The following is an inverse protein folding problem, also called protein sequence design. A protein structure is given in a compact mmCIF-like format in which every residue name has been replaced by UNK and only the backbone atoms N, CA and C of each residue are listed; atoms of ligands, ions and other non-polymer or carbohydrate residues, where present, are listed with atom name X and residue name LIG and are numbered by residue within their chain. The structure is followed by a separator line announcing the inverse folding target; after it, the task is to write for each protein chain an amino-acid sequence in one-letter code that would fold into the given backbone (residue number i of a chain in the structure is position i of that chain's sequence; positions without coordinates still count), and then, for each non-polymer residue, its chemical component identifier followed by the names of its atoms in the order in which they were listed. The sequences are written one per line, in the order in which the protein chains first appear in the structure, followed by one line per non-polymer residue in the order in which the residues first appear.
data_IF_791900782016
#
_entry.id   IF_791900782016
#
_cell.length_a   1.000
_cell.length_b   1.000
_cell.length_c   1.000
_cell.angle_alpha   90.00
_cell.angle_beta   90.00
_cell.angle_gamma   90.00
#
_symmetry.space_group_name_H-M   'P 1'
#
loop_
_entity.id
_entity.type
_entity.pdbx_description
1 polymer ?
#
# COMPACT_ATOMS: atom_id res chain seq x y z
N UNK A 1 -28.33 -33.53 54.73
CA UNK A 1 -26.68 -33.97 54.10
C UNK A 1 -26.55 -33.57 52.56
N UNK A 2 -25.90 -32.38 52.29
CA UNK A 2 -26.12 -31.89 50.82
C UNK A 2 -24.53 -32.23 50.66
N UNK A 3 -24.64 -32.83 49.72
CA UNK A 3 -23.37 -33.24 48.76
C UNK A 3 -22.43 -32.13 48.26
N UNK A 4 -21.54 -31.87 48.78
CA UNK A 4 -20.33 -30.89 48.12
C UNK A 4 -19.73 -31.44 46.85
N UNK A 5 -19.86 -30.88 45.59
CA UNK A 5 -19.39 -31.24 44.14
C UNK A 5 -17.60 -30.78 44.07
N UNK A 6 -16.66 -32.27 43.85
CA UNK A 6 -15.51 -31.26 44.31
C UNK A 6 -15.49 -30.17 42.99
N UNK A 7 -14.62 -29.25 43.19
CA UNK A 7 -13.98 -28.54 42.22
C UNK A 7 -13.34 -28.78 41.19
N UNK A 8 -13.30 -28.96 40.05
CA UNK A 8 -12.64 -29.29 38.73
C UNK A 8 -10.80 -28.89 38.45
N UNK A 9 -9.96 -29.42 38.26
CA UNK A 9 -8.49 -28.75 38.59
C UNK A 9 -8.23 -27.59 37.53
N UNK A 10 -7.88 -27.08 37.50
CA UNK A 10 -7.48 -25.65 36.85
C UNK A 10 -6.55 -25.99 35.51
N UNK A 11 -6.93 -26.01 34.33
CA UNK A 11 -6.01 -26.60 33.63
C UNK A 11 -4.78 -25.58 33.26
N UNK A 12 -3.86 -26.65 33.41
CA UNK A 12 -2.44 -25.92 33.10
C UNK A 12 -2.59 -24.86 32.07
N UNK A 13 -1.88 -23.64 31.78
CA UNK A 13 -1.75 -22.92 30.74
C UNK A 13 -0.87 -23.66 29.70
N UNK A 14 -1.69 -23.62 28.68
CA UNK A 14 -1.22 -23.75 27.50
C UNK A 14 0.27 -23.08 26.86
N UNK A 15 1.32 -23.98 26.50
CA UNK A 15 2.21 -23.94 26.60
C UNK A 15 2.31 -22.61 25.63
N UNK A 16 3.08 -21.14 25.58
CA UNK A 16 3.38 -20.10 24.79
C UNK A 16 4.11 -20.56 23.58
N UNK A 17 3.44 -20.82 22.49
CA UNK A 17 4.44 -21.14 21.41
C UNK A 17 5.22 -20.18 20.97
N UNK A 18 6.22 -20.64 20.54
CA UNK A 18 7.71 -19.66 20.27
C UNK A 18 6.84 -18.69 19.62
N UNK A 19 7.51 -17.46 19.62
CA UNK A 19 7.36 -16.15 18.38
C UNK A 19 7.77 -16.59 17.43
N UNK A 20 7.24 -16.88 16.05
CA UNK A 20 7.83 -16.66 15.29
C UNK A 20 8.95 -16.51 14.84
N UNK A 21 10.31 -16.83 14.31
CA UNK A 21 11.53 -15.66 14.28
C UNK A 21 11.49 -14.56 13.21
N UNK A 22 10.73 -14.93 12.32
CA UNK A 22 10.67 -13.90 11.10
C UNK A 22 9.65 -12.15 11.74
N UNK A 23 8.38 -12.89 12.52
CA UNK A 23 7.38 -11.95 12.91
C UNK A 23 8.47 -11.32 14.34
N UNK A 24 9.33 -11.87 15.14
CA UNK A 24 10.51 -11.37 16.11
C UNK A 24 11.15 -10.70 15.41
N UNK A 25 11.67 -10.79 14.38
CA UNK A 25 12.85 -9.87 13.70
C UNK A 25 12.14 -8.71 13.32
N UNK A 26 11.13 -8.60 12.87
CA UNK A 26 10.21 -6.94 12.43
C UNK A 26 9.69 -6.53 13.71
N UNK A 27 9.39 -7.14 15.17
CA UNK A 27 8.95 -6.39 16.06
C UNK A 27 10.14 -5.51 16.60
N UNK A 28 11.56 -5.94 16.48
CA UNK A 28 12.65 -5.71 17.31
C UNK A 28 12.65 -4.03 16.68
N UNK A 29 12.14 -4.23 15.40
CA UNK A 29 12.29 -2.98 14.36
C UNK A 29 11.23 -1.66 14.56
N UNK A 30 10.26 -1.69 16.01
CA UNK A 30 9.08 -0.93 15.69
C UNK A 30 9.40 -0.47 17.39
N UNK A 31 8.68 0.62 17.48
CA UNK A 31 8.35 1.03 19.34
C UNK A 31 7.46 -0.21 19.74
N UNK A 32 8.09 -0.56 21.31
CA UNK A 32 7.34 -1.23 22.37
C UNK A 32 5.75 -0.79 21.94
N UNK A 33 4.95 -2.21 22.38
CA UNK A 33 3.60 -1.89 22.22
C UNK A 33 3.15 -1.45 20.94
N UNK A 34 3.76 -1.10 19.60
CA UNK A 34 3.45 -0.97 17.94
C UNK A 34 3.02 -2.56 17.64
N UNK A 35 1.71 -2.47 16.69
CA UNK A 35 1.38 -3.45 16.54
C UNK A 35 2.19 -4.14 15.34
N UNK A 36 2.54 -5.31 14.50
CA UNK A 36 2.52 -5.80 13.35
C UNK A 36 2.04 -6.74 13.05
N UNK A 37 1.76 -6.85 11.59
CA UNK A 37 1.05 -7.94 10.97
C UNK A 37 1.65 -8.26 9.88
N UNK A 38 2.14 -9.79 9.57
CA UNK A 38 3.61 -10.18 8.43
C UNK A 38 2.73 -11.30 7.56
N UNK A 39 2.56 -10.91 6.31
CA UNK A 39 1.73 -12.46 5.66
C UNK A 39 2.89 -12.61 4.63
N UNK A 40 2.81 -13.71 4.51
CA UNK A 40 4.24 -14.55 3.88
C UNK A 40 3.83 -15.86 2.87
N UNK A 41 3.65 -15.85 1.71
CA UNK A 41 3.67 -17.09 0.23
C UNK A 41 4.77 -17.53 0.25
N UNK A 42 4.96 -18.81 0.23
CA UNK A 42 6.74 -19.23 0.03
C UNK A 42 6.06 -20.60 -0.15
N UNK A 43 6.50 -21.91 -1.53
CA UNK A 43 6.89 -22.95 -1.59
C UNK A 43 6.21 -24.19 -0.43
N UNK A 44 6.39 -24.33 0.65
CA UNK A 44 6.08 -24.24 2.15
C UNK A 44 4.50 -24.13 2.53
N UNK A 45 4.01 -23.26 1.88
CA UNK A 45 2.86 -22.89 1.69
C UNK A 45 2.32 -20.96 2.50
N UNK A 46 1.21 -21.16 3.04
CA UNK A 46 1.20 -19.27 3.47
C UNK A 46 1.14 -19.71 5.15
N UNK A 47 1.55 -18.38 5.21
CA UNK A 47 1.61 -17.43 6.90
C UNK A 47 0.84 -16.14 6.97
N UNK A 48 0.45 -16.44 8.34
CA UNK A 48 -0.16 -14.90 8.64
C UNK A 48 -0.01 -15.04 10.25
N UNK A 49 1.06 -14.06 10.81
CA UNK A 49 1.36 -13.75 11.86
C UNK A 49 1.15 -12.54 12.65
N UNK A 50 0.64 -12.23 13.45
CA UNK A 50 0.11 -11.19 14.39
C UNK A 50 0.76 -11.05 15.60
N UNK A 51 1.20 -9.81 15.98
CA UNK A 51 1.99 -9.03 17.23
C UNK A 51 1.30 -7.28 17.90
N UNK A 52 0.44 -7.68 18.85
CA UNK A 52 0.31 -6.24 19.64
C UNK A 52 -0.68 -6.19 19.46
N UNK A 53 -1.41 -4.90 19.59
CA UNK A 53 -2.91 -4.75 19.82
C UNK A 53 -2.77 -2.97 19.32
N UNK A 54 -3.97 -3.22 18.75
CA UNK A 54 -4.60 -1.88 17.54
C UNK A 54 -4.69 -0.79 17.95
N UNK A 55 -4.05 -0.36 19.44
CA UNK A 55 -4.17 1.17 19.86
C UNK A 55 -2.92 0.82 21.11
N UNK A 56 -1.81 0.63 20.44
CA UNK A 56 -0.38 0.70 21.44
C UNK A 56 -0.92 -0.41 23.16
N UNK A 57 -0.74 -0.10 24.15
CA UNK A 57 -0.76 -0.96 25.19
C UNK A 57 -2.61 -1.43 25.08
N UNK A 58 -3.57 -0.59 24.84
CA UNK A 58 -4.78 -0.60 24.65
C UNK A 58 -5.21 -1.13 23.40
N UNK A 59 -6.50 -1.05 22.99
CA UNK A 59 -7.21 -1.71 22.29
C UNK A 59 -7.17 -3.21 22.15
N UNK A 60 -7.69 -3.70 20.95
CA UNK A 60 -7.75 -5.69 20.74
C UNK A 60 -6.46 -5.65 20.10
N UNK A 61 -6.31 -7.10 20.27
CA UNK A 61 -5.42 -7.70 19.93
C UNK A 61 -5.12 -7.85 18.49
N UNK A 62 -4.39 -7.69 17.64
CA UNK A 62 -4.09 -7.38 16.05
C UNK A 62 -4.23 -9.27 15.57
N UNK A 63 -5.22 -9.00 14.46
CA UNK A 63 -5.64 -10.57 14.57
C UNK A 63 -5.13 -9.85 12.67
N UNK A 64 -5.24 -11.15 11.66
CA UNK A 64 -5.18 -11.36 9.98
C UNK A 64 -5.99 -10.01 9.68
N UNK A 65 -7.54 -9.99 9.95
CA UNK A 65 -8.30 -9.25 9.59
C UNK A 65 -8.09 -7.54 9.81
N UNK A 66 -6.96 -7.53 10.98
CA UNK A 66 -7.34 -5.74 11.58
C UNK A 66 -6.33 -4.84 10.16
N UNK A 67 -7.06 -3.81 9.84
CA UNK A 67 -7.03 -2.94 9.10
C UNK A 67 -6.02 -1.75 9.36
N UNK A 68 -5.12 -1.45 8.32
CA UNK A 68 -4.16 -0.76 8.33
C UNK A 68 -3.56 0.00 7.40
N UNK A 69 -2.94 1.37 7.64
CA UNK A 69 -3.22 2.71 6.63
C UNK A 69 -2.05 1.72 5.48
N UNK A 70 -2.02 1.76 3.93
CA UNK A 70 -1.11 1.49 3.54
C UNK A 70 -0.01 2.32 2.82
N UNK A 71 -0.40 3.85 3.14
CA UNK A 71 0.37 5.05 2.75
C UNK A 71 0.76 4.76 1.67
N UNK A 72 1.94 4.54 0.58
CA UNK A 72 2.06 4.54 -0.74
C UNK A 72 1.85 3.58 -1.52
N UNK A 73 1.94 2.40 -0.47
CA UNK A 73 1.26 1.07 -1.29
C UNK A 73 -0.11 1.07 -1.77
N UNK A 74 -1.15 1.88 -1.33
CA UNK A 74 -1.97 2.51 -2.15
C UNK A 74 -1.63 2.81 -3.37
N UNK A 75 -0.01 3.49 -3.94
CA UNK A 75 -0.14 3.25 -5.36
C UNK A 75 -0.42 2.03 -6.58
N UNK A 76 -0.42 0.98 -5.81
CA UNK A 76 0.20 -0.40 -6.62
C UNK A 76 -1.39 -0.63 -6.73
N UNK A 77 -3.18 -0.53 -5.87
CA UNK A 77 -3.73 -0.57 -6.31
C UNK A 77 -4.24 0.97 -7.74
N UNK A 78 -3.86 1.64 -7.21
CA UNK A 78 -3.92 2.47 -8.59
C UNK A 78 -3.78 2.29 -9.76
N UNK A 79 -2.31 1.27 -9.72
CA UNK A 79 -2.12 1.18 -11.04
C UNK A 79 -2.60 -0.11 -11.27
N UNK A 80 -2.89 -1.07 -10.59
CA UNK A 80 -3.68 -1.97 -11.00
C UNK A 80 -5.02 -1.43 -11.63
N UNK A 81 -5.69 -0.34 -11.13
CA UNK A 81 -7.11 -0.20 -11.52
C UNK A 81 -6.74 0.53 -13.16
N UNK A 82 -5.89 1.55 -13.29
CA UNK A 82 -5.57 1.62 -14.25
C UNK A 82 -5.04 0.56 -15.91
N UNK A 83 -4.55 -0.35 -14.94
CA UNK A 83 -4.32 -2.03 -16.28
C UNK A 83 -5.93 -2.06 -16.47
N UNK A 84 -6.75 -2.50 -15.37
CA UNK A 84 -7.85 -3.04 -15.46
C UNK A 84 -8.97 -2.44 -16.56
N UNK A 85 -8.94 -1.09 -15.94
CA UNK A 85 -9.74 -0.19 -16.95
C UNK A 85 -8.76 -0.08 -18.60
N UNK A 86 -7.72 -0.42 -18.77
CA UNK A 86 -6.80 -0.62 -19.63
C UNK A 86 -7.18 -1.78 -20.50
N UNK A 87 -7.03 -2.80 -19.99
CA UNK A 87 -7.95 -4.17 -20.64
C UNK A 87 -9.23 -4.43 -20.80
N UNK A 88 -10.05 -3.63 -19.99
CA UNK A 88 -11.46 -3.34 -21.27
C UNK A 88 -11.03 -2.38 -22.02
N UNK A 89 -10.68 -1.39 -22.22
CA UNK A 89 -10.71 -0.58 -23.16
C UNK A 89 -11.36 0.60 -22.93
N UNK A 90 -12.10 0.80 -21.71
CA UNK A 90 -12.53 1.89 -21.03
C UNK A 90 -11.15 3.51 -21.30
N UNK A 91 -9.59 3.34 -21.03
CA UNK A 91 -8.62 3.64 -20.93
C UNK A 91 -7.61 3.46 -21.82
N UNK A 92 -6.65 4.41 -22.16
CA UNK A 92 -5.69 3.99 -22.84
C UNK A 92 -4.40 4.44 -21.57
N UNK A 93 -3.36 3.81 -21.91
CA UNK A 93 -2.34 4.09 -20.99
C UNK A 93 -1.36 5.83 -21.23
N UNK A 94 -2.07 6.28 -22.60
CA UNK A 94 -1.74 7.10 -23.49
C UNK A 94 -2.66 7.94 -23.66
N UNK A 95 -3.86 7.75 -22.83
CA UNK A 95 -4.99 8.84 -22.43
C UNK A 95 -3.85 10.18 -21.57
N UNK A 96 -4.35 11.28 -21.72
CA UNK A 96 -3.84 12.44 -20.68
C UNK A 96 -4.98 12.83 -19.61
N UNK A 97 -4.18 13.64 -18.88
CA UNK A 97 -4.68 14.97 -18.12
C UNK A 97 -3.51 15.93 -18.43
N UNK A 98 -4.61 17.45 -18.17
CA UNK A 98 -3.63 18.40 -18.71
C UNK A 98 -3.40 19.11 -16.91
N UNK A 99 -2.22 19.60 -16.71
CA UNK A 99 -1.86 20.53 -15.93
C UNK A 99 -0.58 21.35 -16.48
N UNK A 100 -1.16 22.37 -16.02
CA UNK A 100 -0.66 23.61 -17.04
C UNK A 100 -0.42 23.94 -18.26
N UNK A 101 -1.66 23.78 -19.29
CA UNK A 101 -1.26 23.32 -20.40
C UNK A 101 -0.65 22.14 -20.70
N UNK A 102 -0.15 21.07 -20.13
CA UNK A 102 0.80 20.45 -20.84
C UNK A 102 0.33 18.89 -20.60
N UNK A 103 -0.45 18.06 -21.09
CA UNK A 103 -0.80 16.89 -21.50
C UNK A 103 0.02 15.71 -20.98
N UNK A 104 -0.03 15.63 -19.72
CA UNK A 104 0.81 14.23 -19.01
C UNK A 104 -0.34 13.12 -19.66
N UNK A 105 0.26 11.76 -19.64
CA UNK A 105 -0.07 10.43 -20.30
C UNK A 105 -0.42 10.40 -18.69
N UNK A 106 -1.42 8.86 -18.51
CA UNK A 106 -1.59 8.61 -17.47
C UNK A 106 -0.26 7.04 -17.04
N UNK A 107 0.44 7.36 -18.08
CA UNK A 107 1.51 6.00 -18.25
C UNK A 107 2.91 6.84 -17.54
N UNK A 108 2.49 8.37 -17.85
CA UNK A 108 3.66 9.24 -17.16
C UNK A 108 3.31 9.50 -15.54
N UNK A 109 2.29 9.73 -15.11
CA UNK A 109 1.90 9.20 -14.00
C UNK A 109 1.98 8.12 -13.19
N UNK A 110 2.22 6.86 -13.85
CA UNK A 110 1.82 5.53 -13.49
C UNK A 110 3.39 5.48 -13.17
N UNK A 111 4.32 6.17 -13.56
CA UNK A 111 6.18 5.39 -13.85
C UNK A 111 6.57 6.39 -13.22
N UNK A 112 5.98 7.62 -12.80
CA UNK A 112 6.47 9.00 -11.99
C UNK A 112 7.35 9.53 -12.81
N UNK A 113 7.29 9.85 -14.43
CA UNK A 113 7.91 10.66 -15.30
C UNK A 113 7.38 11.70 -15.89
N UNK A 114 6.01 11.95 -14.70
CA UNK A 114 5.22 13.41 -15.64
C UNK A 114 6.36 14.54 -15.46
N UNK A 115 6.73 14.54 -14.56
CA UNK A 115 7.77 16.26 -14.11
C UNK A 115 6.89 17.00 -13.06
N UNK A 116 5.75 16.23 -12.59
CA UNK A 116 4.99 16.67 -11.26
C UNK A 116 5.67 16.75 -10.57
N UNK A 117 5.90 17.96 -9.55
CA UNK A 117 6.54 18.05 -8.04
C UNK A 117 5.86 16.88 -7.10
N UNK A 118 6.77 16.68 -5.98
CA UNK A 118 6.15 15.55 -5.00
C UNK A 118 5.11 15.78 -4.71
N UNK A 119 4.78 16.83 -4.18
CA UNK A 119 3.37 17.04 -3.78
C UNK A 119 3.01 18.19 -4.20
N UNK A 120 1.53 18.96 -4.39
CA UNK A 120 0.53 19.16 -5.47
C UNK A 120 1.05 20.95 -4.25
N UNK A 121 1.15 21.99 -5.35
CA UNK A 121 1.23 23.45 -5.29
C UNK A 121 -0.32 23.66 -4.06
N UNK A 122 0.29 24.48 -2.98
CA UNK A 122 -0.65 24.82 -2.24
C UNK A 122 -0.54 23.79 -0.58
N UNK A 123 -0.61 22.89 -0.79
CA UNK A 123 -0.58 21.39 -0.25
C UNK A 123 -0.07 21.90 1.21
N UNK A 124 1.64 22.63 1.37
CA UNK A 124 1.98 22.59 2.80
C UNK A 124 1.23 24.26 3.19
N UNK A 125 0.57 24.70 2.75
CA UNK A 125 0.04 25.93 3.42
C UNK A 125 -1.12 25.52 4.04
N UNK A 126 -1.91 24.70 3.37
CA UNK A 126 -3.18 23.95 3.98
C UNK A 126 -3.14 22.65 5.02
N UNK A 127 -1.55 22.23 5.15
CA UNK A 127 -1.30 21.18 6.10
C UNK A 127 -0.88 21.68 7.13
N UNK A 128 -0.41 23.41 7.74
CA UNK A 128 0.28 23.62 8.77
C UNK A 128 -0.59 23.34 10.14
N UNK A 129 -2.04 23.85 10.05
CA UNK A 129 -2.16 22.89 11.54
C UNK A 129 -2.65 21.81 11.33
N UNK A 130 -2.12 20.62 10.40
CA UNK A 130 -2.64 19.40 10.86
C UNK A 130 -0.98 18.86 10.16
N UNK A 131 0.05 19.32 10.60
CA UNK A 131 1.21 19.14 9.69
C UNK A 131 1.90 17.78 10.38
N UNK A 132 1.71 17.69 11.47
CA UNK A 132 2.31 16.61 12.57
C UNK A 132 1.27 15.34 12.44
N UNK A 133 0.39 15.81 12.28
CA UNK A 133 -0.96 14.54 11.76
C UNK A 133 -1.28 14.36 10.62
N UNK A 134 -2.21 14.96 10.27
CA UNK A 134 -2.36 14.71 8.39
C UNK A 134 -2.52 15.39 7.73
N UNK A 135 -0.96 15.66 6.94
CA UNK A 135 -0.97 16.87 5.97
C UNK A 135 -1.60 17.22 4.86
N UNK A 136 -2.84 16.07 4.22
CA UNK A 136 -3.58 16.22 3.35
C UNK A 136 -5.30 16.70 3.77
N UNK A 137 -5.36 15.94 5.07
CA UNK A 137 -6.63 16.16 5.31
C UNK A 137 -7.50 17.48 4.99
N UNK A 138 -6.99 18.60 5.43
CA UNK A 138 -7.23 19.91 4.85
C UNK A 138 -7.28 20.17 3.55
N UNK A 139 -6.74 19.67 2.52
CA UNK A 139 -6.25 19.63 1.06
C UNK A 139 -7.33 19.32 0.20
N UNK A 140 -8.42 20.12 -0.17
CA UNK A 140 -9.44 19.78 -0.93
C UNK A 140 -9.43 19.61 -2.47
N UNK A 141 -10.60 18.92 -2.87
CA UNK A 141 -10.60 18.96 -4.18
C UNK A 141 -10.62 20.33 -5.08
N UNK A 142 -11.29 21.27 -4.72
CA UNK A 142 -11.08 22.87 -5.38
C UNK A 142 -9.69 23.66 -5.47
N UNK A 143 -8.64 23.13 -4.14
CA UNK A 143 -7.42 23.52 -4.23
C UNK A 143 -6.51 22.67 -5.01
N UNK A 144 -6.37 21.56 -5.35
CA UNK A 144 -5.94 20.47 -6.18
C UNK A 144 -6.19 21.11 -7.44
N UNK A 145 -7.59 21.75 -8.05
CA UNK A 145 -7.92 22.22 -9.11
C UNK A 145 -7.33 23.40 -9.51
N UNK A 146 -7.31 24.33 -8.51
CA UNK A 146 -6.74 25.57 -8.87
C UNK A 146 -4.79 25.46 -8.79
N UNK A 147 -4.73 23.96 -7.97
CA UNK A 147 -3.16 23.87 -8.38
C UNK A 147 -2.83 23.42 -9.81
N UNK A 148 -3.85 22.60 -10.18
CA UNK A 148 -2.86 22.20 -11.87
C UNK A 148 -2.68 22.97 -12.45
N UNK A 149 -3.43 24.22 -12.36
CA UNK A 149 -3.51 25.33 -13.19
C UNK A 149 -2.00 26.19 -12.97
N UNK A 150 -1.42 25.62 -11.75
CA UNK A 150 -0.68 27.01 -11.06
C UNK A 150 0.89 26.16 -11.01
N UNK A 151 0.55 24.67 -11.37
CA UNK A 151 1.79 23.67 -10.97
C UNK A 151 2.88 24.24 -12.22
N UNK A 152 4.16 23.98 -11.82
CA UNK A 152 5.72 24.07 -12.64
C UNK A 152 5.96 22.64 -12.93
N UNK A 153 6.00 21.67 -14.04
CA UNK A 153 6.53 20.86 -14.44
C UNK A 153 8.68 21.11 -13.33
N UNK A 154 8.97 19.99 -13.21
CA UNK A 154 10.26 20.05 -12.73
C UNK A 154 11.52 19.85 -14.14
N UNK A 155 10.61 18.72 -14.97
CA UNK A 155 11.72 18.35 -16.31
C UNK A 155 10.47 18.22 -17.17
N UNK A 156 10.17 17.80 -18.65
CA UNK A 156 9.73 17.77 -19.32
C UNK A 156 9.29 15.91 -19.04
N UNK A 157 7.90 15.86 -19.55
CA UNK A 157 7.32 14.46 -19.37
C UNK A 157 8.13 13.42 -19.73
N UNK A 158 8.34 12.74 -19.55
CA UNK A 158 8.84 11.23 -19.55
C UNK A 158 10.23 10.97 -19.76
N UNK A 159 11.11 12.38 -19.13
CA UNK A 159 12.42 12.69 -19.45
C UNK A 159 13.05 12.00 -17.80
N UNK A 160 12.31 12.55 -16.72
CA UNK A 160 13.01 11.90 -15.66
C UNK A 160 12.05 11.18 -14.51
N UNK A 161 12.97 10.31 -14.14
CA UNK A 161 11.85 9.34 -12.93
C UNK A 161 11.75 10.35 -11.50
N UNK A 162 10.54 10.81 -11.23
CA UNK A 162 10.58 11.83 -10.22
C UNK A 162 9.44 11.17 -9.02
N UNK A 163 9.63 10.96 -8.15
CA UNK A 163 8.03 10.21 -7.04
C UNK A 163 7.66 10.96 -7.28
N UNK A 164 6.15 10.94 -7.36
CA UNK A 164 4.97 12.30 -6.57
C UNK A 164 3.73 11.52 -6.76
N UNK A 165 3.49 12.37 -5.53
CA UNK A 165 2.44 11.26 -4.58
C UNK A 165 1.04 12.33 -5.56
N UNK A 166 1.40 13.60 -5.98
CA UNK A 166 0.61 14.72 -6.89
C UNK A 166 0.18 13.54 -8.37
N UNK A 167 1.08 12.95 -9.03
CA UNK A 167 1.37 12.65 -9.93
C UNK A 167 0.09 10.66 -10.07
N UNK A 168 0.55 10.50 -8.97
CA UNK A 168 -0.57 9.00 -8.91
C UNK A 168 -1.59 9.22 -8.36
N UNK A 169 -2.09 10.66 -7.49
CA UNK A 169 -3.15 10.79 -6.61
C UNK A 169 -3.95 11.29 -7.71
N UNK A 170 -3.63 12.25 -9.00
CA UNK A 170 -4.21 12.80 -9.59
C UNK A 170 -4.64 11.40 -10.58
N UNK A 171 -3.80 10.43 -11.15
CA UNK A 171 -4.22 9.82 -11.60
C UNK A 171 -5.24 9.05 -11.33
N UNK A 172 -5.32 8.76 -10.31
CA UNK A 172 -6.63 7.77 -9.22
C UNK A 172 -7.75 8.73 -9.61
N UNK A 173 -7.92 9.93 -9.00
CA UNK A 173 -8.75 10.75 -9.21
C UNK A 173 -9.37 10.72 -10.43
N UNK A 174 -8.58 10.97 -11.47
CA UNK A 174 -8.91 11.05 -13.02
C UNK A 174 -9.09 9.55 -13.40
N UNK A 175 -8.97 8.34 -13.18
CA UNK A 175 -9.90 6.79 -13.61
C UNK A 175 -10.83 7.03 -12.78
N UNK A 176 -11.15 7.66 -11.72
CA UNK A 176 -12.49 7.31 -11.45
C UNK A 176 -13.20 8.36 -11.63
N UNK A 177 -12.87 9.93 -12.23
CA UNK A 177 -13.68 10.62 -12.88
C UNK A 177 -14.14 10.03 -14.44
N UNK A 178 -13.36 9.39 -15.12
CA UNK A 178 -14.03 8.20 -16.08
C UNK A 178 -14.78 7.45 -16.12
N UNK A 179 -14.44 6.38 -15.15
CA UNK A 179 -15.66 5.50 -14.78
C UNK A 179 -16.73 6.34 -14.57
N UNK A 180 -17.22 7.49 -13.75
CA UNK A 180 -18.19 8.18 -13.50
C UNK A 180 -18.41 7.92 -11.95
N UNK A 181 -17.44 7.57 -11.33
CA UNK A 181 -17.87 7.41 -9.93
C UNK A 181 -16.71 7.88 -9.18
N UNK A 182 -16.48 7.55 -7.43
CA UNK A 182 -15.74 7.78 -6.64
C UNK A 182 -14.23 7.01 -6.86
N UNK A 183 -13.15 7.32 -6.68
CA UNK A 183 -12.02 6.29 -6.36
C UNK A 183 -12.25 5.23 -5.57
N UNK A 184 -13.25 5.52 -3.87
CA UNK A 184 -13.34 4.25 -3.60
C UNK A 184 -14.07 3.27 -3.93
N UNK A 185 -14.95 4.22 -4.56
CA UNK A 185 -16.30 2.92 -5.44
C UNK A 185 -15.73 2.11 -6.31
N UNK A 186 -14.98 2.84 -6.94
CA UNK A 186 -14.00 2.31 -8.32
C UNK A 186 -13.18 1.14 -7.82
N UNK A 187 -12.18 1.40 -6.98
CA UNK A 187 -11.08 0.30 -6.34
C UNK A 187 -12.03 -0.99 -5.30
N UNK A 188 -13.24 -0.76 -5.32
CA UNK A 188 -14.36 -1.53 -4.19
C UNK A 188 -15.05 -2.66 -5.60
N UNK A 189 -15.24 -1.90 -6.57
CA UNK A 189 -15.90 -3.03 -7.71
C UNK A 189 -14.86 -3.57 -8.86
N UNK A 190 -13.66 -2.47 -8.62
CA UNK A 190 -12.69 -3.18 -9.81
C UNK A 190 -11.87 -4.31 -9.61
N UNK A 191 -11.50 -3.99 -8.12
CA UNK A 191 -10.24 -4.90 -7.50
C UNK A 191 -10.77 -5.39 -6.17
N UNK A 192 -11.23 -4.77 -4.90
CA UNK A 192 -11.30 -5.44 -3.86
C UNK A 192 -12.36 -6.29 -3.53
N UNK A 193 -14.10 -6.13 -4.54
CA UNK A 193 -14.90 -7.49 -4.07
C UNK A 193 -14.22 -8.67 -5.01
N UNK A 194 -14.26 -8.53 -6.68
CA UNK A 194 -13.36 -9.13 -7.22
C UNK A 194 -12.21 -9.87 -7.24
N UNK A 195 -11.25 -9.27 -6.35
CA UNK A 195 -10.02 -10.46 -5.55
C UNK A 195 -10.76 -10.69 -4.05
N UNK A 196 -11.91 -10.53 -3.82
CA UNK A 196 -12.43 -11.04 -2.47
C UNK A 196 -11.44 -10.58 -1.61
N UNK A 197 -10.96 -9.31 -1.61
CA UNK A 197 -10.69 -8.23 -0.18
C UNK A 197 -11.02 -7.80 0.38
N UNK A 198 -12.12 -8.00 1.54
CA UNK A 198 -13.10 -7.83 1.90
C UNK A 198 -12.99 -6.74 3.04
N UNK A 199 -11.59 -6.54 3.82
CA UNK A 199 -11.19 -5.50 4.26
C UNK A 199 -9.81 -4.52 3.47
N UNK A 200 -10.23 -4.41 2.33
CA UNK A 200 -9.51 -3.48 1.54
C UNK A 200 -10.78 -2.40 1.44
N UNK A 201 -10.26 -0.98 1.35
CA UNK A 201 -10.77 0.40 0.73
C UNK A 201 -10.27 1.48 1.28
N UNK A 202 -11.15 2.43 1.17
CA UNK A 202 -10.52 3.79 1.73
C UNK A 202 -11.01 4.44 3.43
N UNK A 203 -11.81 3.41 3.62
CA UNK A 203 -12.36 3.53 5.46
C UNK A 203 -11.38 3.62 6.79
N UNK A 204 -11.81 3.88 7.64
CA UNK A 204 -11.23 3.98 8.71
C UNK A 204 -10.48 2.81 9.36
N UNK A 205 -9.69 2.59 9.47
CA UNK A 205 -9.29 0.60 9.62
C UNK A 205 -8.96 0.63 11.40
N UNK A 206 -9.32 -0.60 12.06
CA UNK A 206 -9.29 -1.09 13.52
C UNK A 206 -7.71 -0.18 14.00
N UNK A 207 -6.89 0.00 13.19
CA UNK A 207 -5.16 -0.09 13.99
C UNK A 207 -5.36 1.22 13.73
N UNK A 208 -5.08 1.96 15.27
CA UNK A 208 -4.92 3.32 15.62
C UNK A 208 -3.27 3.52 14.70
N UNK A 209 -3.17 4.43 14.07
CA UNK A 209 -1.56 4.76 13.79
C UNK A 209 -0.53 5.85 15.17
N UNK A 210 0.26 5.33 15.17
CA UNK A 210 0.87 6.05 16.04
C UNK A 210 2.35 6.92 15.41
N UNK A 211 2.44 7.90 16.10
CA UNK A 211 4.20 9.08 15.99
C UNK A 211 4.44 9.41 17.43
N UNK A 212 5.85 8.38 17.93
CA UNK A 212 6.09 8.79 18.88
C UNK A 212 5.38 8.27 20.20
N UNK A 213 4.61 7.03 19.85
CA UNK A 213 3.73 6.47 20.54
C UNK A 213 2.61 7.64 20.92
N UNK A 214 2.19 8.41 20.27
CA UNK A 214 0.95 9.49 20.43
C UNK A 214 -0.12 8.62 19.70
N UNK A 215 -1.07 8.38 19.95
CA UNK A 215 -2.60 8.22 18.58
C UNK A 215 -2.17 9.04 18.03
N UNK A 216 -2.49 8.73 16.52
CA UNK A 216 -2.92 10.27 15.40
C UNK A 216 -4.63 9.15 15.07
N UNK A 217 -5.38 10.52 14.06
CA UNK A 217 -6.41 10.52 13.58
C UNK A 217 -5.94 9.97 12.55
N UNK A 218 -7.03 9.02 11.91
CA UNK A 218 -6.75 8.42 10.56
C UNK A 218 -6.46 9.32 9.82
N UNK A 219 -5.93 8.54 9.04
CA UNK A 219 -5.10 8.97 7.62
C UNK A 219 -6.24 9.55 6.54
N UNK A 220 -6.40 10.41 5.92
CA UNK A 220 -7.39 10.67 4.73
C UNK A 220 -6.63 11.77 3.81
N UNK A 221 -6.75 11.47 2.40
CA UNK A 221 -6.74 12.23 1.29
C UNK A 221 -7.56 12.67 0.34
N UNK A 222 -8.13 13.52 1.12
CA UNK A 222 -9.93 13.76 0.01
C UNK A 222 -9.28 13.97 -1.17
N UNK A 223 -8.12 14.84 -1.91
CA UNK A 223 -8.30 15.29 -2.83
C UNK A 223 -7.39 14.39 -4.10
N UNK A 224 -6.41 13.09 -3.40
CA UNK A 224 -5.91 12.59 -4.07
C UNK A 224 -6.09 10.98 -3.55
N UNK A 225 -6.90 10.49 -3.04
CA UNK A 225 -7.09 9.20 -2.62
C UNK A 225 -6.16 8.10 -3.00
N UNK A 226 -5.84 8.10 -4.28
CA UNK A 226 -5.07 6.98 -5.16
C UNK A 226 -3.41 7.03 -4.79
N UNK A 227 -2.97 8.49 -4.18
CA UNK A 227 -1.37 8.10 -3.83
C UNK A 227 -1.43 7.91 -2.28
N UNK A 228 -2.84 7.12 -1.19
CA UNK A 228 -2.34 6.60 -0.10
C UNK A 228 -3.02 6.67 1.10
N UNK A 229 -4.45 6.80 0.43
CA UNK A 229 -5.90 6.43 1.05
C UNK A 229 -6.36 4.76 1.24
N UNK A 230 -5.53 3.86 0.72
CA UNK A 230 -5.97 3.02 0.55
C UNK A 230 -5.94 1.99 2.32
N UNK A 231 -6.57 1.40 2.83
CA UNK A 231 -6.26 0.49 3.94
C UNK A 231 -6.35 -1.05 3.39
N UNK A 232 -5.77 -1.56 4.33
CA UNK A 232 -6.28 -3.32 3.80
C UNK A 232 -4.93 -3.87 5.47
N UNK A 233 -5.77 -5.39 5.26
CA UNK A 233 -5.45 -6.47 6.27
C UNK A 233 -4.20 -7.48 6.02
N UNK A 234 -3.80 -7.65 6.17
CA UNK A 234 -2.66 -8.99 6.48
C UNK A 234 -3.26 -9.77 5.10
N UNK A 235 -4.54 -10.34 5.40
CA UNK A 235 -4.90 -11.52 4.75
C UNK A 235 -5.51 -10.94 3.39
N UNK A 236 -5.73 -9.65 3.08
CA UNK A 236 -6.42 -9.39 1.85
C UNK A 236 -4.81 -9.82 0.94
N UNK A 237 -3.66 -8.01 1.63
CA UNK A 237 -2.65 -8.25 1.00
C UNK A 237 -1.69 -9.63 0.41
N UNK A 238 -1.93 -10.85 1.32
CA UNK A 238 -1.75 -12.47 1.56
C UNK A 238 -2.43 -12.36 -0.02
N UNK A 239 -3.63 -12.32 -0.25
CA UNK A 239 -4.83 -12.86 -1.81
C UNK A 239 -4.31 -12.04 -2.79
N UNK A 240 -3.90 -10.66 -2.27
CA UNK A 240 -3.59 -9.82 -3.49
C UNK A 240 -2.46 -10.04 -4.00
N UNK A 241 -1.10 -10.38 -3.46
CA UNK A 241 0.09 -10.96 -3.58
C UNK A 241 0.21 -12.53 -4.04
N UNK A 242 -0.80 -13.33 -3.86
CA UNK A 242 -0.76 -14.40 -3.95
C UNK A 242 -1.64 -14.37 -6.12
N UNK A 243 -2.44 -13.42 -6.04
CA UNK A 243 -3.22 -13.10 -7.77
C UNK A 243 -1.73 -12.37 -8.37
N UNK A 244 -0.69 -11.78 -7.88
CA UNK A 244 0.20 -11.46 -8.34
C UNK A 244 1.54 -12.02 -8.90
N UNK A 245 1.45 -13.39 -8.03
CA UNK A 245 2.25 -14.47 -8.26
C UNK A 245 2.09 -15.68 -9.45
N UNK A 246 0.59 -15.90 -9.58
CA UNK A 246 -0.41 -16.32 -10.26
C UNK A 246 -1.06 -15.03 -11.07
N UNK A 247 -0.72 -14.81 -11.66
CA UNK A 247 -2.08 -14.20 -12.87
C UNK A 247 -3.70 -14.53 -13.31
N UNK A 248 -3.08 -15.86 -13.57
CA UNK A 248 -3.90 -17.15 -14.22
C UNK A 248 -4.84 -17.36 -13.58
N UNK A 249 -5.06 -17.11 -12.32
CA UNK A 249 -5.96 -17.47 -10.96
C UNK A 249 -7.12 -16.38 -10.77
N UNK A 250 -6.80 -15.24 -11.40
CA UNK A 250 -7.41 -13.88 -11.40
C UNK A 250 -8.97 -13.86 -11.64
N UNK A 251 -9.84 -13.83 -11.16
CA UNK A 251 -11.54 -14.38 -11.88
C UNK A 251 -11.49 -13.14 -12.81
N UNK A 252 -11.68 -12.51 -13.85
CA UNK A 252 -11.87 -12.17 -14.98
C UNK A 252 -10.56 -12.03 -15.66
N UNK A 253 -10.48 -11.75 -16.71
CA UNK A 253 -9.64 -11.51 -17.97
C UNK A 253 -8.66 -10.69 -17.92
N UNK A 254 -10.13 -8.88 -17.73
CA UNK A 254 -9.56 -7.91 -17.63
C UNK A 254 -8.24 -7.82 -16.38
N UNK A 255 -8.46 -8.72 -15.33
CA UNK A 255 -7.71 -8.85 -13.82
C UNK A 255 -6.49 -9.61 -14.27
N UNK A 256 -6.68 -10.45 -15.04
CA UNK A 256 -5.54 -11.24 -15.57
C UNK A 256 -4.44 -10.60 -16.25
N UNK A 257 -5.21 -9.44 -17.51
CA UNK A 257 -4.25 -9.02 -18.49
C UNK A 257 -3.55 -7.93 -17.50
N UNK A 258 -4.11 -6.97 -16.58
CA UNK A 258 -4.17 -5.87 -15.75
C UNK A 258 -2.86 -6.69 -15.02
N UNK A 259 -2.76 -7.41 -14.58
CA UNK A 259 -2.23 -8.27 -13.01
C UNK A 259 -0.44 -8.21 -13.92
N UNK A 260 -0.68 -9.10 -15.11
CA UNK A 260 0.71 -9.10 -16.16
C UNK A 260 0.95 -7.35 -16.53
N UNK A 261 0.25 -6.74 -16.67
CA UNK A 261 0.76 -5.44 -17.53
C UNK A 261 1.24 -4.41 -16.08
N UNK A 262 1.25 -4.58 -14.97
CA UNK A 262 1.68 -4.14 -13.92
C UNK A 262 2.89 -4.03 -13.46
N UNK A 263 3.38 -5.43 -13.57
CA UNK A 263 4.23 -6.28 -13.87
C UNK A 263 5.63 -6.07 -14.96
N UNK A 264 5.33 -5.76 -16.11
CA UNK A 264 5.99 -5.20 -16.78
C UNK A 264 7.06 -4.15 -17.36
N UNK A 265 7.77 -3.99 -17.14
CA UNK A 265 9.20 -3.23 -17.08
C UNK A 265 8.85 -1.68 -18.12
N UNK A 266 8.81 -0.58 -17.85
CA UNK A 266 8.99 0.23 -18.48
C UNK A 266 9.79 1.21 -18.68
N UNK A 267 10.75 1.25 -18.15
CA UNK A 267 11.83 2.00 -17.93
C UNK A 267 13.52 1.60 -16.72
N UNK A 268 14.27 1.93 -16.94
CA UNK A 268 15.81 1.68 -16.31
C UNK A 268 15.36 2.82 -15.34
N UNK A 269 16.17 2.62 -13.72
CA UNK A 269 16.53 3.96 -13.17
C UNK A 269 17.71 4.09 -13.21
N UNK A 270 17.88 5.45 -13.20
CA UNK A 270 19.55 5.76 -13.33
C UNK A 270 20.32 5.48 -12.32
N UNK A 271 21.29 5.09 -13.15
CA UNK A 271 22.71 4.60 -12.18
C UNK A 271 22.10 3.50 -11.34
N UNK A 272 21.42 2.86 -12.00
CA UNK A 272 20.91 1.85 -10.89
C UNK A 272 20.58 0.29 -12.36
N UNK A 273 19.96 -0.87 -11.64
CA UNK A 273 19.68 -2.18 -12.61
C UNK A 273 18.36 -2.28 -12.55
N UNK A 274 17.84 -1.39 -11.06
CA UNK A 274 16.23 -1.70 -10.80
C UNK A 274 15.45 -0.62 -11.92
N UNK A 275 14.66 -1.45 -12.17
CA UNK A 275 12.99 -0.92 -13.38
C UNK A 275 12.32 -0.34 -12.97
N UNK A 276 11.26 0.50 -13.38
CA UNK A 276 10.16 0.79 -12.85
C UNK A 276 9.12 -0.04 -13.73
N UNK A 277 8.19 -0.31 -13.29
CA UNK A 277 6.71 -1.00 -13.93
C UNK A 277 5.62 0.27 -13.86
N UNK A 278 4.21 -0.20 -13.54
CA UNK A 278 3.00 0.95 -13.27
C UNK A 278 3.02 0.73 -11.68
N UNK A 279 4.04 1.99 -11.42
CA UNK A 279 4.47 2.33 -9.74
C UNK A 279 4.90 1.12 -8.92
N UNK A 280 4.99 0.19 -9.33
CA UNK A 280 6.08 -1.07 -8.87
C UNK A 280 6.96 -0.73 -8.64
N UNK A 281 8.37 -1.15 -8.36
CA UNK A 281 9.57 -1.05 -8.17
C UNK A 281 10.34 -2.22 -8.33
N UNK A 282 10.72 -2.49 -9.69
CA UNK A 282 11.31 -4.17 -10.23
C UNK A 282 12.93 -4.00 -9.79
N UNK A 283 13.42 -4.88 -8.72
CA UNK A 283 14.91 -5.03 -9.15
C UNK A 283 15.30 -6.74 -9.44
N UNK A 284 15.84 -6.87 -10.64
CA UNK A 284 16.69 -8.05 -11.35
C UNK A 284 17.86 -8.60 -10.29
N UNK A 285 17.47 -10.44 -10.39
CA UNK A 285 17.90 -10.69 -9.38
C UNK A 285 18.74 -12.11 -10.01
N UNK A 286 19.32 -12.82 -9.73
CA UNK A 286 19.57 -14.21 -9.99
C UNK A 286 18.97 -14.85 -10.12
N UNK A 287 17.85 -15.12 -9.28
CA UNK A 287 16.50 -15.72 -8.79
C UNK A 287 15.44 -15.44 -9.30
N UNK A 288 15.26 -14.54 -9.86
CA UNK A 288 14.27 -13.71 -10.98
C UNK A 288 13.47 -12.20 -10.13
N UNK A 289 12.84 -11.68 -10.77
CA UNK A 289 12.70 -10.31 -11.10
C UNK A 289 12.20 -9.84 -9.44
N UNK A 290 12.33 -9.43 -8.74
CA UNK A 290 11.82 -8.94 -7.76
C UNK A 290 10.88 -7.60 -7.70
N UNK A 291 9.98 -7.74 -7.43
CA UNK A 291 8.98 -6.67 -7.74
C UNK A 291 8.38 -6.29 -6.25
N UNK A 292 8.48 -4.73 -5.96
CA UNK A 292 8.21 -4.27 -4.69
C UNK A 292 7.69 -2.95 -4.31
N UNK A 293 6.71 -2.41 -3.39
CA UNK A 293 6.85 -1.15 -3.09
C UNK A 293 6.71 -0.99 -1.53
N UNK A 294 6.68 0.31 -1.14
CA UNK A 294 6.61 0.77 0.58
C UNK A 294 5.87 1.66 0.49
N UNK A 295 5.37 1.88 2.12
CA UNK A 295 4.58 2.48 2.72
C UNK A 295 4.39 4.01 3.38
N UNK A 296 4.03 4.41 4.00
CA UNK A 296 4.27 5.18 5.30
C UNK A 296 2.89 5.81 5.37
N UNK A 297 2.05 6.54 6.44
CA UNK A 297 1.83 7.50 6.64
C UNK A 297 2.31 8.09 7.88
N UNK A 298 1.69 8.96 8.53
CA UNK A 298 2.56 9.61 10.06
C UNK A 298 2.58 8.39 10.94
N UNK A 299 1.21 7.34 11.01
CA UNK A 299 0.99 6.81 12.24
C UNK A 299 1.53 4.94 11.81
N UNK A 300 1.57 4.71 10.42
CA UNK A 300 1.79 3.85 10.06
C UNK A 300 2.59 3.30 8.60
N UNK A 301 3.22 2.14 8.61
CA UNK A 301 4.53 1.56 8.40
C UNK A 301 4.28 0.32 7.31
N UNK A 302 4.09 0.11 5.67
CA UNK A 302 4.02 -0.82 5.01
C UNK A 302 4.93 -1.11 4.45
N UNK A 303 5.21 -2.47 3.94
CA UNK A 303 6.64 -3.10 2.77
C UNK A 303 5.39 -4.14 2.21
N UNK A 304 5.34 -4.16 1.26
CA UNK A 304 4.90 -5.61 0.14
C UNK A 304 6.15 -5.67 -0.96
N UNK A 305 6.50 -7.17 -1.05
CA UNK A 305 7.42 -7.55 -2.28
C UNK A 305 6.61 -9.13 -2.78
N UNK A 306 7.07 -9.37 -4.25
CA UNK A 306 6.91 -11.04 -4.46
C UNK A 306 8.02 -10.86 -5.87
N UNK A 307 7.95 -12.10 -5.90
CA UNK A 307 8.90 -12.63 -6.85
C UNK A 307 8.67 -13.73 -7.61
N UNK A 308 7.76 -13.68 -8.90
CA UNK A 308 6.86 -14.81 -9.57
C UNK A 308 7.47 -16.10 -10.39
N UNK A 309 8.71 -16.12 -10.09
CA UNK A 309 9.86 -17.29 -10.42
C UNK A 309 9.98 -17.88 -9.54
N UNK A 310 10.35 -17.06 -8.23
CA UNK A 310 10.27 -18.24 -6.82
C UNK A 310 8.87 -18.48 -6.01
N UNK A 311 7.90 -18.42 -6.65
CA UNK A 311 6.19 -18.06 -6.18
C UNK A 311 6.23 -17.83 -4.48
N UNK A 312 7.63 -16.72 -4.60
CA UNK A 312 7.09 -16.41 -2.91
C UNK A 312 6.78 -14.70 -2.69
N UNK A 313 6.04 -14.27 -1.69
CA UNK A 313 5.83 -12.85 -1.80
C UNK A 313 5.96 -12.89 0.05
N UNK A 314 5.50 -11.53 0.31
CA UNK A 314 5.38 -11.07 1.91
C UNK A 314 4.71 -9.49 1.66
N UNK A 315 3.91 -9.72 2.88
CA UNK A 315 3.51 -8.11 3.20
C UNK A 315 3.93 -8.00 4.70
N UNK A 316 4.60 -6.79 5.24
CA UNK A 316 4.55 -6.65 6.58
C UNK A 316 3.87 -4.94 6.80
N UNK A 317 3.49 -5.07 7.98
CA UNK A 317 2.60 -3.92 8.05
C UNK A 317 3.07 -3.77 9.65
N UNK A 318 2.65 -2.23 10.37
CA UNK A 318 2.98 -1.46 11.47
C UNK A 318 2.13 -0.46 11.82
N UNK A 319 1.50 -0.14 12.64
CA UNK A 319 0.76 0.76 13.22
C UNK A 319 2.10 1.88 14.02
N UNK A 320 3.22 1.95 13.36
CA UNK A 320 4.03 2.60 14.00
C UNK A 320 4.50 3.37 12.93
N UNK A 321 4.56 4.94 12.51
CA UNK A 321 4.99 5.60 11.65
C UNK A 321 6.91 5.18 10.91
N UNK A 322 6.94 5.96 9.85
CA UNK A 322 8.70 5.13 9.19
C UNK A 322 9.21 6.45 10.27
N UNK A 323 10.82 4.96 10.10
CA UNK A 323 11.40 5.83 11.31
C UNK A 323 12.36 6.37 9.73
N UNK A 324 13.43 7.70 10.24
CA UNK A 324 14.61 7.67 9.63
C UNK A 324 15.64 6.69 8.94
N UNK A 325 15.94 5.38 10.08
CA UNK A 325 16.59 4.79 9.46
C UNK A 325 16.21 3.47 8.22
N UNK A 326 14.52 3.69 8.16
CA UNK A 326 14.00 2.55 7.25
C UNK A 326 14.34 1.17 8.01
N UNK A 327 14.27 0.62 9.25
CA UNK A 327 14.55 -0.58 9.93
C UNK A 327 13.54 -1.39 9.19
N UNK A 328 12.26 -1.61 9.43
CA UNK A 328 11.06 -2.09 9.20
C UNK A 328 11.16 -2.56 7.99
N UNK A 329 10.97 -1.52 6.75
CA UNK A 329 11.23 -1.70 5.36
C UNK A 329 12.24 -2.68 4.76
N UNK A 330 13.56 -2.40 5.37
CA UNK A 330 15.17 -2.98 5.29
C UNK A 330 14.78 -4.14 5.81
N UNK A 331 13.79 -4.88 6.80
CA UNK A 331 13.89 -6.02 7.16
C UNK A 331 13.14 -6.88 7.06
N UNK A 332 12.03 -6.37 6.40
CA UNK A 332 10.89 -6.91 5.38
C UNK A 332 11.17 -7.20 4.02
N UNK A 333 12.71 -6.76 3.88
CA UNK A 333 12.77 -7.26 2.25
C UNK A 333 14.37 -8.29 2.75
N UNK A 334 14.66 -8.01 3.85
CA UNK A 334 15.43 -8.94 4.41
C UNK A 334 15.19 -10.50 4.70
N UNK A 335 13.99 -10.47 4.98
CA UNK A 335 12.86 -11.59 5.38
C UNK A 335 12.17 -11.93 3.97
N UNK A 336 12.06 -11.06 3.49
CA UNK A 336 11.39 -11.42 1.63
C UNK A 336 12.55 -12.10 0.66
N UNK A 337 13.60 -11.57 0.96
CA UNK A 337 14.91 -12.37 0.33
C UNK A 337 15.22 -13.55 0.81
N UNK A 338 15.39 -14.00 2.15
CA UNK A 338 15.60 -15.25 2.99
C UNK A 338 14.29 -16.30 3.29
N UNK A 339 13.30 -15.94 2.17
CA UNK A 339 12.16 -17.01 1.74
C UNK A 339 12.54 -17.93 0.23
#
# INVERSE_FOLDING_TARGET
MSAVNPVSPVNPASPVRPVDPQLATLTRTVPRGAAVALAVVCPDGERLLCHGRTDGSSGEPVTPDTGFELGSVSKTFTALLLAELAARGEVRHRDTVTVADVPLTFLHLATHTSGLPRLPPGLRRSALPAWFTNPYAAYSVAELDRAMDRTRLRNPPGDRVHYSNYGVGLLGRTLAERAGTSYPALLTSRISAPLGLTGTDCEPGAAVGHFRQRPLPPWQIPALPGAGAVRSTARDLLRYLTVHLDPAAAPTTALTAALRDVQRPRLVKPRSTDRICLVWNLRPTPDGDVLFHSGGTRGCTSFIAFCPRRGTALAALTNAGPRLDGRFIQTGYRIFRDL
#
